data_IF_040464991884
#
_entry.id   IF_040464991884
#
_cell.length_a   1.000
_cell.length_b   1.000
_cell.length_c   1.000
_cell.angle_alpha   90.00
_cell.angle_beta   90.00
_cell.angle_gamma   90.00
#
_symmetry.space_group_name_H-M   'P 1'
#
loop_
_entity.id
_entity.type
_entity.pdbx_description
1 polymer ?
#
# COMPACT_ATOMS: atom_id res chain seq x y z
N UNK A 1 16.54 8.78 -5.33
CA UNK A 1 15.34 8.35 -4.29
C UNK A 1 14.51 7.83 -5.30
N UNK A 2 14.07 6.33 -4.68
CA UNK A 2 13.83 5.30 -5.40
C UNK A 2 11.86 5.10 -4.87
N UNK A 3 10.76 5.17 -6.08
CA UNK A 3 9.51 5.11 -5.86
C UNK A 3 8.93 3.63 -6.49
N UNK A 4 8.37 3.31 -5.39
CA UNK A 4 7.56 1.55 -6.60
C UNK A 4 6.17 1.54 -6.08
N UNK A 5 5.55 1.22 -7.17
CA UNK A 5 4.01 1.12 -6.46
C UNK A 5 3.81 -0.87 -6.66
N UNK A 6 2.90 -1.01 -4.98
CA UNK A 6 2.07 -2.53 -5.01
C UNK A 6 1.26 -2.41 -5.76
N UNK A 7 0.77 -3.57 -6.54
CA UNK A 7 -0.22 -4.06 -6.99
C UNK A 7 -0.26 -5.28 -6.99
N UNK A 8 -1.91 -5.88 -7.55
CA UNK A 8 -2.21 -6.85 -7.80
C UNK A 8 -3.80 -7.55 -7.33
N UNK A 9 -4.28 -8.79 -7.51
CA UNK A 9 -5.23 -9.34 -7.25
C UNK A 9 -5.94 -8.86 -5.79
N UNK A 10 -7.77 -8.86 -5.83
CA UNK A 10 -8.06 -9.40 -4.31
C UNK A 10 -7.57 -10.57 -3.21
N UNK A 11 -7.46 -10.75 -2.31
CA UNK A 11 -7.09 -11.58 -1.70
C UNK A 11 -5.16 -12.20 -1.95
N UNK A 12 -4.90 -11.53 -2.37
CA UNK A 12 -3.27 -12.24 -2.77
C UNK A 12 -2.06 -11.81 -1.68
N UNK A 13 -2.48 -11.46 -0.68
CA UNK A 13 -1.21 -11.10 0.61
C UNK A 13 -1.08 -9.71 0.12
N UNK A 14 -1.03 -9.10 -0.69
CA UNK A 14 -0.94 -6.96 -0.69
C UNK A 14 -0.49 -7.14 0.61
N UNK A 15 -1.60 -6.63 1.39
CA UNK A 15 -1.64 -5.92 2.72
C UNK A 15 -0.50 -6.58 3.64
N UNK A 16 -0.26 -8.02 3.96
CA UNK A 16 0.48 -8.52 4.67
C UNK A 16 2.23 -7.74 3.94
N UNK A 17 2.40 -7.99 2.32
CA UNK A 17 3.98 -7.46 2.16
C UNK A 17 3.93 -5.87 2.12
N UNK A 18 2.83 -4.69 2.39
CA UNK A 18 3.13 -3.50 2.66
C UNK A 18 3.18 -3.76 4.24
N UNK A 19 2.58 -4.32 4.91
CA UNK A 19 2.65 -4.02 6.33
C UNK A 19 4.02 -4.76 6.72
N UNK A 20 4.28 -5.41 6.20
CA UNK A 20 5.91 -6.11 6.46
C UNK A 20 7.31 -4.95 5.33
N UNK A 21 7.26 -4.24 4.60
CA UNK A 21 7.90 -3.27 4.60
C UNK A 21 7.77 -2.19 4.89
N UNK A 22 6.51 -1.62 5.14
CA UNK A 22 6.53 -0.17 5.82
C UNK A 22 6.66 -0.02 7.18
N UNK A 23 6.01 -1.16 8.25
CA UNK A 23 6.37 -1.15 9.28
C UNK A 23 5.44 0.19 10.06
N UNK A 24 6.06 0.59 11.13
CA UNK A 24 4.95 1.49 11.42
C UNK A 24 5.59 2.93 10.69
N UNK A 25 5.81 2.80 9.72
CA UNK A 25 6.26 4.14 8.58
C UNK A 25 5.22 4.25 7.95
N UNK A 26 4.06 4.49 7.98
CA UNK A 26 2.89 4.17 7.06
C UNK A 26 1.84 5.55 7.10
N UNK A 27 1.36 5.96 6.02
CA UNK A 27 0.53 6.87 5.93
C UNK A 27 -0.59 6.63 5.22
N UNK A 28 -2.05 6.75 5.49
CA UNK A 28 -3.24 6.53 4.93
C UNK A 28 -4.22 7.97 4.56
N UNK A 29 -4.72 7.60 3.51
CA UNK A 29 -5.07 8.47 2.83
C UNK A 29 -6.51 8.47 1.27
N UNK A 30 -7.14 8.58 1.22
CA UNK A 30 -8.01 8.22 -0.17
C UNK A 30 -7.37 8.86 -1.43
N UNK A 31 -8.16 9.08 -2.54
CA UNK A 31 -7.73 9.64 -3.77
C UNK A 31 -8.88 10.91 -3.85
N UNK A 32 -8.19 11.97 -4.70
CA UNK A 32 -9.38 13.09 -4.78
C UNK A 32 -10.60 12.66 -5.63
N UNK A 33 -11.77 12.72 -5.01
CA UNK A 33 -12.93 12.82 -5.33
C UNK A 33 -13.76 11.54 -5.18
N UNK A 34 -12.74 10.81 -4.60
CA UNK A 34 -13.56 8.87 -4.94
C UNK A 34 -13.20 8.74 -3.70
N UNK A 35 -14.16 7.75 -2.73
CA UNK A 35 -14.21 6.82 -1.77
C UNK A 35 -13.55 5.54 -2.00
#
# INVERSE_FOLDING_TARGET
MITAALIGNPNSGKTTVFNKLTGSIQKTGNWPGVT
#
